data_IF_701189068718
#
_entry.id   IF_701189068718
#
_cell.length_a   1.000
_cell.length_b   1.000
_cell.length_c   1.000
_cell.angle_alpha   90.00
_cell.angle_beta   90.00
_cell.angle_gamma   90.00
#
_symmetry.space_group_name_H-M   'P 1'
#
loop_
_entity.id
_entity.type
_entity.pdbx_description
1 polymer ?
#
# COMPACT_ATOMS: atom_id res chain seq x y z
N UNK A 1 26.82 17.33 22.65
CA UNK A 1 26.57 16.60 23.66
C UNK A 1 26.60 15.49 23.66
N UNK A 2 28.27 14.74 24.64
CA UNK A 2 28.10 13.73 24.19
C UNK A 2 27.68 12.84 25.14
N UNK A 3 26.45 11.75 24.55
CA UNK A 3 26.16 11.06 25.48
C UNK A 3 26.82 9.63 25.70
N UNK A 4 27.44 9.66 26.94
CA UNK A 4 27.86 8.70 27.86
C UNK A 4 26.58 7.56 27.55
N UNK A 5 27.17 6.50 26.59
CA UNK A 5 27.19 5.14 26.59
C UNK A 5 25.91 5.08 27.74
N UNK A 6 24.43 4.63 27.78
CA UNK A 6 24.35 4.16 28.68
C UNK A 6 24.54 2.58 29.11
N UNK A 7 24.74 2.12 30.37
CA UNK A 7 25.29 0.90 30.93
C UNK A 7 23.91 -0.07 31.12
N UNK A 8 23.62 -0.41 29.64
CA UNK A 8 22.51 -1.25 29.11
C UNK A 8 22.98 -2.57 29.04
N UNK A 9 23.14 -3.82 29.94
CA UNK A 9 23.08 -5.10 29.42
C UNK A 9 21.99 -5.88 29.18
N UNK A 10 20.97 -5.97 29.91
CA UNK A 10 19.49 -6.66 29.54
C UNK A 10 18.49 -5.73 29.65
N UNK A 11 17.61 -6.23 28.84
CA UNK A 11 16.01 -5.66 28.65
C UNK A 11 15.92 -5.00 30.12
N UNK A 12 15.57 -5.47 31.00
CA UNK A 12 15.08 -5.11 32.17
C UNK A 12 16.00 -4.38 33.01
N UNK A 13 16.98 -3.49 32.41
CA UNK A 13 18.01 -2.81 32.83
C UNK A 13 16.87 -1.13 32.44
N UNK A 14 16.19 -1.35 31.18
CA UNK A 14 15.47 0.18 30.34
C UNK A 14 14.51 -0.06 31.61
N UNK A 15 13.94 1.33 31.25
CA UNK A 15 13.25 2.27 32.06
C UNK A 15 11.62 1.55 31.19
N UNK A 16 10.38 2.21 31.63
CA UNK A 16 9.11 1.89 31.60
C UNK A 16 9.03 2.30 29.62
N UNK A 17 9.81 3.63 29.78
CA UNK A 17 9.61 3.90 28.40
C UNK A 17 10.51 3.53 27.35
N UNK A 18 11.89 3.52 27.72
CA UNK A 18 12.86 2.70 26.51
C UNK A 18 12.54 1.61 26.15
N UNK A 19 11.25 0.86 27.52
CA UNK A 19 11.30 -0.66 26.97
C UNK A 19 9.95 -0.36 26.18
N UNK A 20 9.22 0.28 26.41
CA UNK A 20 7.75 0.82 25.67
C UNK A 20 8.53 1.34 24.09
N UNK A 21 9.37 1.91 24.00
CA UNK A 21 10.05 2.39 22.59
C UNK A 21 10.79 1.19 22.03
N UNK A 22 11.44 0.32 22.92
CA UNK A 22 11.87 -0.72 22.42
C UNK A 22 11.29 -1.71 21.70
N UNK A 23 9.70 -2.15 22.68
CA UNK A 23 8.65 -2.90 21.59
C UNK A 23 7.96 -2.04 20.56
N UNK A 24 8.01 -1.16 20.27
CA UNK A 24 8.07 -0.07 19.30
C UNK A 24 8.60 -0.64 17.54
N UNK A 25 10.01 -1.00 18.34
CA UNK A 25 11.12 -0.38 17.32
C UNK A 25 11.22 -2.21 17.23
N UNK A 26 10.91 -3.42 17.87
CA UNK A 26 10.69 -4.30 17.62
C UNK A 26 9.85 -4.69 16.43
N UNK A 27 8.68 -4.11 16.51
CA UNK A 27 7.63 -4.58 15.34
C UNK A 27 8.01 -3.90 13.97
N UNK A 28 8.90 -2.53 14.18
CA UNK A 28 9.32 -2.21 12.95
C UNK A 28 10.30 -2.73 12.57
N UNK A 29 11.70 -3.66 12.90
CA UNK A 29 12.36 -4.80 12.77
C UNK A 29 11.44 -5.98 12.17
N UNK A 30 10.16 -6.43 13.03
CA UNK A 30 9.55 -7.65 11.95
C UNK A 30 8.54 -7.36 10.89
N UNK A 31 8.26 -5.58 10.75
CA UNK A 31 7.78 -5.25 9.26
C UNK A 31 8.46 -5.31 8.38
N UNK A 32 10.21 -4.89 8.48
CA UNK A 32 11.18 -4.60 7.55
C UNK A 32 11.66 -6.37 7.42
N UNK A 33 11.52 -7.49 8.41
CA UNK A 33 12.30 -8.48 8.12
C UNK A 33 11.40 -9.57 6.89
N UNK A 34 9.98 -9.00 7.75
CA UNK A 34 8.86 -10.26 6.91
C UNK A 34 8.87 -9.56 5.28
N UNK A 35 8.86 -7.98 5.11
CA UNK A 35 9.27 -7.67 3.76
C UNK A 35 10.80 -7.88 2.77
N UNK A 36 11.67 -8.41 3.98
CA UNK A 36 13.28 -8.42 3.10
C UNK A 36 12.55 -10.57 2.73
N UNK A 37 11.88 -11.12 3.90
CA UNK A 37 11.78 -12.49 3.38
C UNK A 37 10.70 -12.49 1.89
N UNK A 38 9.97 -11.65 1.87
CA UNK A 38 8.71 -11.45 0.65
C UNK A 38 10.02 -11.42 -1.14
N UNK A 39 11.28 -10.35 -0.41
CA UNK A 39 12.12 -9.79 -1.66
C UNK A 39 12.77 -10.65 -2.22
N UNK A 40 13.45 -11.35 -0.90
CA UNK A 40 14.21 -12.50 -1.08
C UNK A 40 13.16 -13.79 -1.76
N UNK A 41 12.40 -14.29 -2.02
CA UNK A 41 11.50 -14.81 -2.57
C UNK A 41 11.07 -14.42 -3.67
N UNK A 42 10.98 -13.94 -3.85
CA UNK A 42 10.43 -12.73 -5.29
C UNK A 42 11.94 -12.92 -5.73
N UNK A 43 13.15 -12.45 -5.79
CA UNK A 43 14.53 -12.44 -6.08
C UNK A 43 14.66 -14.18 -6.57
N UNK A 44 14.49 -15.16 -5.37
CA UNK A 44 15.09 -16.56 -6.00
C UNK A 44 14.06 -17.21 -7.16
N UNK A 45 12.67 -17.05 -6.29
CA UNK A 45 11.89 -18.11 -6.72
C UNK A 45 11.04 -17.85 -8.30
N UNK A 46 11.18 -16.05 -8.37
CA UNK A 46 9.63 -15.58 -8.57
C UNK A 46 8.47 -14.76 -8.40
N UNK A 47 7.95 -13.59 -8.61
CA UNK A 47 6.63 -13.31 -8.43
C UNK A 47 5.72 -13.88 -8.04
N UNK A 48 5.16 -15.20 -8.93
CA UNK A 48 4.02 -15.69 -8.77
C UNK A 48 3.97 -16.53 -7.42
N UNK A 49 4.99 -17.17 -7.38
CA UNK A 49 5.39 -18.52 -6.09
C UNK A 49 6.14 -17.58 -4.97
N UNK A 50 6.29 -16.27 -4.91
CA UNK A 50 5.99 -15.00 -3.89
C UNK A 50 5.10 -15.28 -3.69
N UNK A 51 3.68 -14.64 -3.81
CA UNK A 51 2.56 -14.22 -4.19
C UNK A 51 1.82 -15.53 -2.89
N UNK A 52 2.12 -16.45 -3.69
CA UNK A 52 1.30 -18.07 -2.99
C UNK A 52 1.83 -17.71 -1.71
N UNK A 53 3.50 -18.13 -1.45
CA UNK A 53 3.84 -18.15 -0.34
C UNK A 53 3.15 -16.56 0.61
N UNK A 54 3.69 -15.64 0.28
CA UNK A 54 2.78 -14.50 0.95
C UNK A 54 1.16 -14.97 1.94
N UNK A 55 0.50 -15.45 0.82
CA UNK A 55 -0.55 -15.41 0.99
C UNK A 55 -0.53 -16.49 2.41
N UNK A 56 -0.16 -17.86 2.00
CA UNK A 56 -0.17 -18.45 2.91
C UNK A 56 0.70 -18.04 4.73
N UNK A 57 1.81 -17.86 4.47
CA UNK A 57 2.39 -16.68 5.64
C UNK A 57 1.96 -15.82 6.18
N UNK A 58 1.67 -14.76 5.21
CA UNK A 58 0.52 -13.91 5.89
C UNK A 58 -0.71 -14.21 7.19
N UNK A 59 -1.25 -14.85 6.82
CA UNK A 59 -2.40 -15.36 7.53
C UNK A 59 -2.35 -15.90 8.93
N UNK A 60 -1.23 -17.41 8.65
CA UNK A 60 -0.48 -17.74 9.66
C UNK A 60 0.10 -16.77 10.46
N UNK A 61 1.13 -16.01 10.38
CA UNK A 61 1.32 -15.06 11.21
C UNK A 61 0.81 -13.98 11.50
N UNK A 62 -0.20 -13.45 11.01
CA UNK A 62 -1.59 -13.03 11.30
C UNK A 62 -1.90 -13.11 12.74
N UNK A 63 -2.46 -14.41 12.82
CA UNK A 63 -2.88 -14.99 13.89
C UNK A 63 -2.35 -15.26 15.03
N UNK A 64 -1.05 -15.61 14.81
CA UNK A 64 0.19 -16.40 16.13
C UNK A 64 -0.23 -14.70 16.37
N UNK A 65 0.53 -13.55 16.08
CA UNK A 65 0.86 -12.28 16.28
C UNK A 65 -0.90 -11.70 17.07
N UNK A 66 -1.63 -11.52 16.62
CA UNK A 66 -2.91 -11.28 16.99
C UNK A 66 -2.74 -11.96 18.78
N UNK A 67 -3.10 -13.25 18.39
CA UNK A 67 -3.28 -14.44 19.46
C UNK A 67 -2.43 -13.41 20.44
N UNK A 68 -0.63 -13.33 19.99
CA UNK A 68 0.18 -13.34 21.33
C UNK A 68 -0.39 -11.87 21.78
N UNK A 69 -0.77 -11.30 21.20
CA UNK A 69 -0.93 -9.43 21.59
C UNK A 69 -2.18 -9.97 22.43
N UNK A 70 -2.83 -10.55 22.15
CA UNK A 70 -4.28 -10.60 22.67
C UNK A 70 -4.01 -11.21 24.20
N UNK A 71 -2.92 -12.30 24.46
CA UNK A 71 -2.64 -13.27 25.46
C UNK A 71 -1.81 -11.78 26.52
N UNK A 72 -0.86 -10.67 25.69
CA UNK A 72 0.02 -9.91 26.72
C UNK A 72 -1.18 -8.85 26.83
N UNK A 73 -1.40 -8.25 26.05
CA UNK A 73 -2.25 -6.72 26.25
C UNK A 73 -4.06 -7.25 26.78
N UNK A 74 -4.30 -7.99 27.09
CA UNK A 74 -5.64 -8.67 28.58
C UNK A 74 -6.80 -8.44 27.15
N UNK A 75 -6.69 -8.85 26.10
CA UNK A 75 -8.15 -8.87 25.03
C UNK A 75 -7.98 -9.93 24.33
N UNK A 76 -9.75 -10.22 24.17
CA UNK A 76 -10.10 -11.90 23.58
C UNK A 76 -10.24 -11.47 21.76
N UNK A 77 -9.32 -13.00 21.95
CA UNK A 77 -9.36 -12.58 19.84
C UNK A 77 -10.53 -13.88 19.68
N UNK A 78 -11.64 -13.29 18.69
CA UNK A 78 -12.29 -14.34 18.39
C UNK A 78 -12.59 -14.60 16.61
N UNK A 79 -12.26 -15.71 16.61
CA UNK A 79 -11.88 -16.06 14.51
C UNK A 79 -10.36 -14.98 13.86
N UNK A 80 -9.66 -15.14 15.19
CA UNK A 80 -8.69 -13.93 14.52
C UNK A 80 -8.45 -12.96 14.69
N UNK A 81 -10.01 -12.36 14.80
CA UNK A 81 -10.15 -11.12 15.03
C UNK A 81 -9.76 -10.30 16.45
N UNK A 82 -9.43 -9.42 17.02
CA UNK A 82 -9.27 -8.63 17.90
C UNK A 82 -10.76 -8.41 18.29
N UNK A 83 -11.19 -8.46 19.56
CA UNK A 83 -12.82 -8.38 20.11
C UNK A 83 -12.69 -6.30 20.31
N UNK A 84 -11.72 -6.19 20.63
CA UNK A 84 -11.59 -4.49 20.66
C UNK A 84 -12.00 -3.40 19.68
N UNK A 85 -11.46 -4.18 18.63
CA UNK A 85 -11.74 -3.73 16.62
C UNK A 85 -13.09 -4.20 16.45
N UNK A 86 -13.52 -6.02 16.67
CA UNK A 86 -15.10 -5.96 16.18
C UNK A 86 -16.04 -5.35 16.87
N UNK A 87 -15.76 -4.59 18.49
CA UNK A 87 -17.04 -3.96 19.23
C UNK A 87 -16.61 -2.56 18.90
N UNK A 88 -15.91 -1.60 17.69
CA UNK A 88 -15.87 -1.00 17.23
C UNK A 88 -16.68 -0.56 16.69
N UNK A 89 -17.97 0.76 16.40
CA UNK A 89 -18.71 1.01 15.55
C UNK A 89 -18.54 1.50 14.21
N UNK A 90 -19.34 1.01 13.32
CA UNK A 90 -18.92 1.12 11.74
C UNK A 90 -18.04 2.39 11.64
N UNK A 91 -18.50 3.64 11.40
CA UNK A 91 -17.84 4.56 11.32
C UNK A 91 -16.32 4.88 11.90
N UNK A 92 -15.77 4.32 12.91
CA UNK A 92 -14.96 4.25 13.89
C UNK A 92 -13.99 3.53 12.94
N UNK A 93 -14.29 1.67 12.39
CA UNK A 93 -13.47 1.56 11.33
C UNK A 93 -13.27 1.95 10.30
N UNK A 94 -14.35 2.63 9.27
CA UNK A 94 -14.44 3.50 8.36
C UNK A 94 -12.91 5.11 8.76
N UNK A 95 -12.92 5.11 9.66
CA UNK A 95 -12.11 6.64 9.98
C UNK A 95 -10.54 5.54 10.22
N UNK A 96 -10.13 4.64 10.80
CA UNK A 96 -9.47 3.74 11.38
C UNK A 96 -8.63 3.16 10.11
N UNK A 97 -9.66 2.79 8.89
CA UNK A 97 -9.28 2.22 7.56
C UNK A 97 -8.45 3.66 6.80
N UNK A 98 -9.09 5.01 6.97
CA UNK A 98 -8.87 5.96 6.46
C UNK A 98 -6.92 6.17 6.77
N UNK A 99 -7.52 6.38 8.47
CA UNK A 99 -6.23 6.88 8.65
C UNK A 99 -4.97 5.94 8.54
N UNK A 100 -5.30 4.54 8.33
CA UNK A 100 -4.27 3.19 8.26
C UNK A 100 -3.63 3.99 6.61
N UNK A 101 -4.67 4.32 5.78
CA UNK A 101 -4.21 4.90 4.22
C UNK A 101 -3.69 6.24 4.69
N UNK A 102 -3.70 7.12 5.17
CA UNK A 102 -2.48 8.17 5.47
C UNK A 102 -1.53 7.89 6.00
N UNK A 103 -1.25 7.11 6.63
CA UNK A 103 -0.04 6.38 7.68
C UNK A 103 0.68 6.08 6.26
N UNK A 104 0.16 5.08 5.44
CA UNK A 104 0.70 4.34 4.23
C UNK A 104 1.43 5.87 3.53
N UNK A 105 0.26 6.18 2.91
CA UNK A 105 1.72 7.58 1.87
C UNK A 105 2.43 8.33 3.12
N UNK A 106 2.24 8.27 4.32
CA UNK A 106 3.47 9.36 4.66
C UNK A 106 4.39 8.45 5.01
N UNK A 107 4.31 6.86 5.22
CA UNK A 107 5.63 6.12 4.97
C UNK A 107 6.32 6.17 3.85
N UNK A 108 5.28 6.25 2.72
CA UNK A 108 5.79 6.03 1.21
C UNK A 108 7.05 7.53 0.84
N UNK A 109 6.04 8.60 1.22
CA UNK A 109 6.93 10.11 0.57
C UNK A 109 8.16 9.98 1.99
N UNK A 110 7.97 9.66 2.93
CA UNK A 110 9.45 9.62 3.99
C UNK A 110 10.63 8.85 2.92
N UNK A 111 10.45 7.69 2.52
CA UNK A 111 10.89 7.31 2.10
C UNK A 111 11.69 7.58 0.58
N UNK A 112 10.65 8.18 -0.25
CA UNK A 112 11.12 8.95 -0.80
C UNK A 112 12.12 10.04 -1.20
N UNK A 113 11.75 11.00 0.07
CA UNK A 113 12.30 12.21 0.33
C UNK A 113 13.45 12.01 0.67
N UNK A 114 13.59 10.48 1.75
CA UNK A 114 14.99 10.63 2.17
C UNK A 114 15.78 10.03 1.15
N UNK A 115 15.64 9.55 0.13
CA UNK A 115 16.51 9.10 -1.06
C UNK A 115 16.50 9.94 -1.41
N UNK A 116 15.82 10.86 -2.22
CA UNK A 116 16.21 12.33 -3.19
C UNK A 116 16.75 13.08 -2.28
N UNK A 117 16.91 13.24 -0.94
CA UNK A 117 17.58 14.18 -0.71
C UNK A 117 19.45 13.65 -0.49
N UNK A 118 19.76 12.62 -0.03
CA UNK A 118 20.84 12.22 -0.37
C UNK A 118 21.30 11.41 -1.77
N UNK A 119 20.15 10.54 -2.85
CA UNK A 119 21.15 10.27 -4.06
C UNK A 119 20.10 11.03 -4.96
N UNK A 120 19.37 12.21 -4.77
CA UNK A 120 18.63 13.17 -6.14
C UNK A 120 17.20 12.04 -6.44
N UNK A 121 16.62 12.80 -7.73
CA UNK A 121 15.27 12.95 -7.61
C UNK A 121 15.51 11.50 -8.52
N UNK A 122 16.07 10.98 -9.45
CA UNK A 122 16.73 9.75 -10.48
C UNK A 122 16.35 8.26 -9.18
N UNK A 123 16.87 8.77 -8.06
CA UNK A 123 17.34 7.16 -7.60
C UNK A 123 15.71 7.03 -6.75
N UNK A 124 15.28 8.55 -6.88
CA UNK A 124 14.16 8.18 -5.78
C UNK A 124 12.94 8.11 -6.71
N UNK A 125 12.79 8.30 -7.66
CA UNK A 125 11.89 7.95 -9.07
C UNK A 125 12.22 6.46 -9.25
N UNK A 126 12.96 5.56 -9.37
CA UNK A 126 13.96 4.33 -9.93
C UNK A 126 13.46 3.50 -8.35
N UNK A 127 13.57 3.67 -7.39
CA UNK A 127 13.24 3.36 -6.51
C UNK A 127 11.70 3.27 -6.48
N UNK A 128 11.16 4.35 -5.99
CA UNK A 128 9.59 3.90 -5.93
C UNK A 128 8.93 3.67 -7.05
N UNK A 129 8.84 3.73 -8.02
CA UNK A 129 8.41 3.16 -9.78
C UNK A 129 8.82 1.66 -8.96
N UNK A 130 10.15 1.21 -8.80
CA UNK A 130 10.63 -0.17 -8.29
C UNK A 130 9.76 -1.30 -7.25
N UNK A 131 9.36 -0.33 -6.53
CA UNK A 131 8.35 -0.50 -5.32
C UNK A 131 7.07 -0.70 -5.59
N UNK A 132 6.61 0.39 -6.58
CA UNK A 132 4.91 0.22 -7.17
C UNK A 132 4.73 -0.73 -8.01
N UNK A 133 5.77 -0.89 -8.72
CA UNK A 133 5.70 -2.55 -9.98
C UNK A 133 5.64 -3.87 -9.22
N UNK A 134 5.80 -3.68 -8.22
CA UNK A 134 5.62 -5.24 -6.82
C UNK A 134 4.49 -4.91 -6.10
N UNK A 135 4.50 -3.98 -5.13
CA UNK A 135 3.08 -3.96 -4.15
C UNK A 135 1.97 -3.41 -4.94
N UNK A 136 1.90 -2.96 -6.54
CA UNK A 136 0.75 -3.26 -7.33
C UNK A 136 0.21 -4.41 -7.23
N UNK A 137 1.20 -5.85 -7.73
CA UNK A 137 0.74 -7.52 -8.25
C UNK A 137 0.42 -7.94 -6.47
N UNK A 138 0.86 -7.05 -5.60
CA UNK A 138 0.72 -7.62 -3.88
C UNK A 138 -0.49 -7.35 -3.39
N UNK A 139 -1.05 -5.69 -3.50
CA UNK A 139 -2.15 -5.37 -3.39
C UNK A 139 -3.43 -5.77 -4.47
N UNK A 140 -3.44 -5.68 -5.45
CA UNK A 140 -4.30 -6.51 -6.07
C UNK A 140 -4.63 -8.11 -5.87
N UNK A 141 -3.10 -9.15 -5.98
CA UNK A 141 -3.72 -10.27 -5.20
C UNK A 141 -4.40 -10.05 -3.81
N UNK A 142 -3.85 -9.71 -2.82
CA UNK A 142 -4.90 -9.79 -1.51
C UNK A 142 -6.13 -8.89 -1.46
N UNK A 143 -6.25 -7.71 -2.43
CA UNK A 143 -8.18 -7.72 -2.78
C UNK A 143 -8.47 -8.74 -3.25
N UNK A 144 -8.15 -9.31 -4.21
CA UNK A 144 -8.72 -10.73 -5.14
C UNK A 144 -9.11 -11.46 -4.04
N UNK A 145 -7.80 -11.83 -3.07
CA UNK A 145 -8.03 -12.92 -2.41
C UNK A 145 -9.37 -12.45 -1.11
N UNK A 146 -9.53 -11.36 -0.63
CA UNK A 146 -10.39 -10.75 -0.20
C UNK A 146 -12.20 -10.45 -0.87
N UNK A 147 -12.14 -10.28 -1.53
CA UNK A 147 -13.20 -10.42 -2.63
C UNK A 147 -13.43 -11.37 -3.21
N UNK A 148 -12.90 -12.21 -3.00
CA UNK A 148 -13.24 -13.73 -3.78
C UNK A 148 -13.20 -13.52 -5.09
N UNK A 149 -12.30 -12.49 -5.60
CA UNK A 149 -12.31 -12.58 -7.05
C UNK A 149 -11.60 -13.67 -8.28
N UNK A 150 -12.38 -14.35 -9.26
CA UNK A 150 -11.68 -15.50 -9.94
C UNK A 150 -10.85 -14.72 -10.73
N UNK A 151 -9.36 -15.90 -11.19
CA UNK A 151 -8.28 -15.28 -11.58
C UNK A 151 -8.45 -14.19 -12.71
N UNK A 152 -9.56 -14.83 -14.05
CA UNK A 152 -9.77 -13.67 -14.86
C UNK A 152 -10.95 -13.10 -14.32
N UNK A 153 -10.69 -11.78 -13.43
CA UNK A 153 -12.11 -11.21 -13.07
C UNK A 153 -12.88 -10.08 -13.79
N UNK A 154 -11.84 -9.91 -15.17
CA UNK A 154 -12.40 -8.60 -16.01
C UNK A 154 -12.69 -7.26 -15.38
N UNK A 155 -13.43 -6.58 -16.85
CA UNK A 155 -13.37 -5.14 -16.07
C UNK A 155 -14.29 -4.74 -14.63
N UNK A 156 -15.20 -5.64 -14.15
CA UNK A 156 -16.49 -5.60 -13.17
C UNK A 156 -15.35 -5.81 -11.77
N UNK A 157 -14.19 -7.23 -12.28
CA UNK A 157 -13.63 -7.45 -10.84
C UNK A 157 -12.72 -6.08 -10.70
N UNK A 158 -12.19 -5.63 -11.38
CA UNK A 158 -11.19 -4.16 -11.88
C UNK A 158 -11.65 -3.08 -11.16
N UNK A 159 -13.07 -3.05 -11.50
CA UNK A 159 -13.97 -2.08 -10.69
C UNK A 159 -14.15 -2.08 -9.48
N UNK A 160 -14.88 -3.15 -9.06
CA UNK A 160 -15.04 -3.95 -7.40
C UNK A 160 -13.11 -3.41 -7.02
N UNK A 161 -12.30 -3.92 -7.59
CA UNK A 161 -10.91 -3.99 -6.45
C UNK A 161 -10.06 -2.51 -6.63
N UNK A 162 -10.09 -1.93 -7.83
CA UNK A 162 -9.78 -0.27 -7.52
C UNK A 162 -10.67 0.61 -6.25
N UNK A 163 -11.52 0.29 -6.05
CA UNK A 163 -12.38 0.76 -4.03
C UNK A 163 -11.55 0.13 -3.04
N UNK A 164 -11.00 -0.74 -3.33
CA UNK A 164 -10.22 -1.26 -2.25
C UNK A 164 -8.84 -1.03 -2.13
N UNK A 165 -8.56 -0.62 -3.06
CA UNK A 165 -7.16 0.26 -2.86
C UNK A 165 -6.81 1.06 -1.62
N UNK A 166 -5.45 1.25 -1.05
CA UNK A 166 -5.17 2.38 -0.03
C UNK A 166 -5.28 3.72 -0.65
N UNK A 167 -5.35 3.97 -1.91
CA UNK A 167 -5.62 4.80 -2.96
C UNK A 167 -7.41 4.89 -2.37
N UNK A 168 -7.89 4.09 -2.53
CA UNK A 168 -9.16 4.68 -2.58
C UNK A 168 -9.73 5.40 -1.58
N UNK A 169 -9.14 5.29 -0.29
CA UNK A 169 -9.47 5.48 1.10
C UNK A 169 -9.03 6.94 1.61
N UNK A 170 -7.84 7.73 0.30
CA UNK A 170 -7.16 8.87 0.98
C UNK A 170 -7.77 9.86 -0.34
N UNK A 171 -8.27 9.11 -1.59
CA UNK A 171 -8.18 10.31 -2.64
C UNK A 171 -9.92 9.60 -3.33
N UNK A 172 -10.17 10.96 -3.98
CA UNK A 172 -11.41 10.99 -4.90
C UNK A 172 -10.99 10.51 -5.96
N UNK A 173 -11.94 9.52 -6.34
CA UNK A 173 -11.71 8.86 -7.72
C UNK A 173 -13.28 8.79 -8.48
N UNK A 174 -13.33 8.28 -9.67
CA UNK A 174 -14.36 7.85 -10.28
C UNK A 174 -14.39 7.09 -11.86
N UNK A 175 -15.17 6.22 -11.79
CA UNK A 175 -15.26 5.64 -13.36
C UNK A 175 -16.11 5.34 -14.17
N UNK A 176 -15.90 5.88 -15.27
CA UNK A 176 -16.45 6.03 -16.52
C UNK A 176 -16.74 4.64 -17.33
N UNK A 177 -17.43 4.16 -17.71
CA UNK A 177 -17.84 3.04 -18.77
C UNK A 177 -17.76 3.70 -19.86
N UNK A 178 -16.50 3.69 -20.62
CA UNK A 178 -16.74 3.79 -22.02
C UNK A 178 -17.00 3.23 -23.11
N UNK A 179 -17.50 1.71 -23.23
CA UNK A 179 -17.21 0.50 -23.65
C UNK A 179 -18.00 -0.63 -23.05
N UNK A 180 -18.20 -1.85 -23.97
CA UNK A 180 -18.72 -3.21 -23.24
C UNK A 180 -17.20 -4.09 -22.19
N UNK A 181 -15.92 -3.65 -23.46
CA UNK A 181 -14.72 -3.56 -23.14
C UNK A 181 -13.95 -2.78 -22.50
N UNK A 182 -14.16 -1.37 -22.18
CA UNK A 182 -13.11 -0.28 -21.54
C UNK A 182 -13.94 0.20 -20.39
N UNK A 183 -13.04 0.78 -19.58
CA UNK A 183 -13.66 1.89 -18.52
C UNK A 183 -12.13 2.87 -18.34
N UNK A 184 -12.66 4.01 -18.31
CA UNK A 184 -11.69 5.44 -17.72
C UNK A 184 -11.50 5.26 -16.43
N UNK A 185 -10.85 5.14 -15.55
CA UNK A 185 -10.36 5.80 -14.40
C UNK A 185 -10.01 7.24 -14.09
N UNK A 186 -10.73 7.88 -13.10
CA UNK A 186 -9.92 9.37 -12.90
C UNK A 186 -9.36 9.38 -11.35
N UNK A 187 -8.51 10.01 -11.44
CA UNK A 187 -7.74 10.48 -9.67
C UNK A 187 -8.28 12.05 -9.86
N UNK A 188 -9.83 12.07 -9.38
CA UNK A 188 -10.75 13.25 -9.07
C UNK A 188 -9.60 14.10 -8.07
N UNK A 189 -9.21 13.86 -6.92
CA UNK A 189 -8.50 14.45 -6.16
C UNK A 189 -7.24 13.83 -5.53
N UNK A 190 -5.87 13.74 -5.51
CA UNK A 190 -4.61 12.99 -5.50
C UNK A 190 -4.74 13.86 -4.19
N UNK A 191 -4.44 13.28 -3.12
CA UNK A 191 -3.87 13.57 -1.75
C UNK A 191 -2.19 14.34 -1.86
N UNK A 192 -1.56 13.85 -2.33
CA UNK A 192 -0.31 14.30 -2.62
C UNK A 192 -0.16 15.41 -3.55
N UNK A 193 -1.17 15.54 -4.85
CA UNK A 193 -1.07 16.98 -5.74
C UNK A 193 -1.70 18.01 -5.13
N UNK A 194 -3.00 17.81 -4.34
CA UNK A 194 -3.65 18.82 -3.58
C UNK A 194 -2.44 19.30 -2.11
N UNK A 195 -1.34 18.35 -1.71
CA UNK A 195 -0.54 19.03 -0.91
C UNK A 195 0.55 20.01 -1.15
N UNK A 196 0.70 19.34 -2.39
CA UNK A 196 1.28 20.47 -3.37
C UNK A 196 1.20 21.54 -3.71
N UNK A 197 0.18 21.60 -4.27
CA UNK A 197 -0.69 22.70 -4.92
C UNK A 197 -1.10 24.09 -3.27
N UNK A 198 -1.61 23.19 -2.51
CA UNK A 198 -1.42 24.07 -1.07
C UNK A 198 -0.14 24.98 -0.66
N UNK A 199 0.68 24.23 -1.06
CA UNK A 199 2.03 24.81 -0.87
C UNK A 199 3.13 25.54 -1.80
N UNK A 200 2.14 25.52 -3.02
CA UNK A 200 2.60 26.27 -4.06
C UNK A 200 3.67 25.84 -5.25
N UNK A 201 3.79 24.74 -4.84
CA UNK A 201 4.54 23.40 -5.65
C UNK A 201 3.72 23.03 -7.02
N UNK A 202 4.80 23.07 -7.81
CA UNK A 202 4.32 22.58 -9.62
C UNK A 202 3.46 21.01 -8.75
N UNK A 203 2.70 20.09 -9.88
CA UNK A 203 2.50 18.62 -9.75
C UNK A 203 4.20 18.22 -10.00
N UNK A 204 3.74 17.03 -8.85
CA UNK A 204 4.62 16.25 -8.74
C UNK A 204 4.66 15.19 -9.95
N UNK A 205 5.75 15.10 -10.70
CA UNK A 205 6.08 14.19 -12.07
C UNK A 205 5.24 12.57 -12.00
N UNK A 206 4.36 12.34 -11.45
CA UNK A 206 3.99 10.80 -10.91
C UNK A 206 3.89 9.69 -12.35
N UNK A 207 3.41 10.16 -13.72
CA UNK A 207 3.70 9.41 -14.64
C UNK A 207 4.52 8.31 -14.70
N UNK A 208 5.72 7.86 -14.90
CA UNK A 208 6.48 7.26 -14.48
C UNK A 208 5.61 5.70 -13.69
N UNK A 209 5.66 6.59 -12.40
CA UNK A 209 5.32 5.82 -11.36
C UNK A 209 3.57 5.11 -11.44
N UNK A 210 2.69 6.07 -12.19
CA UNK A 210 1.38 5.73 -12.78
C UNK A 210 1.23 4.46 -13.47
N UNK A 211 2.13 4.47 -14.73
CA UNK A 211 2.42 3.29 -15.43
C UNK A 211 2.33 2.34 -15.24
N UNK A 212 3.46 1.85 -14.15
CA UNK A 212 3.86 0.69 -13.59
C UNK A 212 3.10 0.00 -12.72
N UNK A 213 2.12 1.07 -11.76
CA UNK A 213 1.36 1.38 -10.62
C UNK A 213 0.02 0.44 -11.53
N UNK A 214 -0.58 1.46 -12.01
CA UNK A 214 -1.65 0.59 -12.65
C UNK A 214 -1.44 -0.51 -14.05
N UNK A 215 -1.00 -0.45 -14.83
CA UNK A 215 -0.65 -1.71 -15.70
C UNK A 215 -0.44 -2.63 -14.59
N UNK A 216 0.37 -2.86 -13.57
CA UNK A 216 0.41 -4.45 -12.84
C UNK A 216 -0.75 -4.37 -11.79
N UNK A 217 -1.58 -3.52 -11.50
CA UNK A 217 -2.47 -3.26 -10.59
C UNK A 217 -3.55 -4.29 -11.31
N UNK A 218 -3.50 -3.72 -12.61
CA UNK A 218 -4.84 -4.30 -13.64
C UNK A 218 -4.66 -5.74 -13.60
N UNK A 219 -2.93 -5.87 -14.39
CA UNK A 219 -2.75 -7.00 -14.84
C UNK A 219 -2.72 -8.61 -13.77
N UNK A 220 -2.32 -8.15 -12.75
CA UNK A 220 -2.62 -8.88 -11.25
C UNK A 220 -4.03 -9.18 -11.05
N UNK A 221 -5.53 -8.24 -11.59
CA UNK A 221 -6.81 -8.75 -11.50
C UNK A 221 -7.24 -9.23 -12.29
N UNK A 222 -7.12 -9.56 -14.07
CA UNK A 222 -6.71 -10.29 -15.65
C UNK A 222 -5.84 -9.74 -16.19
N UNK A 223 -5.36 -10.60 -16.38
CA UNK A 223 -3.96 -10.61 -17.15
C UNK A 223 -4.36 -10.00 -18.58
N UNK A 224 -5.47 -10.13 -19.24
CA UNK A 224 -6.29 -9.51 -20.57
C UNK A 224 -6.01 -8.03 -21.06
N UNK A 225 -6.15 -7.48 -19.02
CA UNK A 225 -6.22 -5.98 -19.13
C UNK A 225 -5.19 -5.21 -19.46
N UNK A 226 -5.21 -4.37 -20.65
CA UNK A 226 -4.23 -3.35 -21.32
C UNK A 226 -4.37 -2.12 -20.39
N UNK A 227 -3.45 -1.38 -19.91
CA UNK A 227 -3.78 0.45 -19.26
C UNK A 227 -3.33 0.90 -20.04
N UNK A 228 -3.80 1.67 -20.48
CA UNK A 228 -2.91 3.53 -21.33
C UNK A 228 -3.47 4.59 -20.35
N UNK A 229 -2.54 5.68 -20.78
CA UNK A 229 -2.29 6.60 -19.94
C UNK A 229 -3.04 7.48 -20.76
N UNK A 230 -4.27 8.22 -20.10
CA UNK A 230 -5.01 9.30 -20.98
C UNK A 230 -3.81 10.99 -20.32
N UNK A 231 -4.02 10.95 -18.86
CA UNK A 231 -2.52 11.70 -18.69
C UNK A 231 -2.56 11.41 -16.93
N UNK A 232 -1.50 11.89 -16.99
CA UNK A 232 -0.88 12.50 -15.57
C UNK A 232 0.43 13.08 -15.75
N UNK A 233 0.79 13.67 -14.62
CA UNK A 233 1.68 14.88 -14.49
C UNK A 233 3.00 14.18 -14.46
N UNK A 234 3.58 14.57 -15.61
CA UNK A 234 4.03 15.90 -15.55
C UNK A 234 2.82 16.67 -16.92
N UNK A 235 2.04 15.49 -17.76
CA UNK A 235 1.10 16.11 -18.55
C UNK A 235 0.51 16.77 -18.11
N UNK A 236 -0.34 18.01 -19.20
CA UNK A 236 -1.11 18.76 -18.99
C UNK A 236 -2.06 17.63 -18.93
N UNK A 237 -2.96 18.76 -17.68
CA UNK A 237 -4.75 17.71 -17.14
C UNK A 237 -5.11 18.78 -16.98
N UNK A 238 -6.91 18.11 -16.94
CA UNK A 238 -7.35 19.58 -16.79
C UNK A 238 -8.39 19.64 -15.45
N UNK A 239 -9.22 20.55 -15.11
CA UNK A 239 -9.61 20.57 -13.46
C UNK A 239 -10.19 19.68 -12.54
N UNK A 240 -10.65 18.69 -13.46
CA UNK A 240 -11.42 17.25 -12.86
C UNK A 240 -10.49 16.14 -12.40
N UNK A 241 -9.13 16.03 -13.19
CA UNK A 241 -8.73 15.25 -12.89
C UNK A 241 -6.90 15.30 -12.55
N UNK A 242 -6.72 14.78 -11.93
CA UNK A 242 -4.99 14.55 -11.70
C UNK A 242 -4.54 13.58 -12.66
N UNK A 243 -4.83 12.59 -12.96
CA UNK A 243 -4.88 11.45 -13.92
C UNK A 243 -5.69 10.38 -14.36
N UNK A 244 -6.18 10.37 -15.44
CA UNK A 244 -6.63 9.35 -16.38
C UNK A 244 -6.16 8.36 -16.51
N UNK A 245 -6.87 7.29 -16.32
CA UNK A 245 -6.22 5.94 -17.16
C UNK A 245 -7.23 4.92 -17.56
N UNK A 246 -7.06 4.35 -18.80
CA UNK A 246 -8.17 3.67 -19.71
C UNK A 246 -7.53 1.91 -19.29
N UNK A 247 -8.54 1.24 -19.36
CA UNK A 247 -8.13 -0.35 -18.71
C UNK A 247 -9.16 -0.89 -19.71
N UNK A 248 -8.66 -1.79 -20.88
CA UNK A 248 -8.96 -2.36 -21.84
C UNK A 248 -8.85 -3.62 -21.28
N UNK A 249 -10.30 -4.23 -21.70
CA UNK A 249 -10.19 -6.27 -21.56
C UNK A 249 -9.71 -6.50 -23.47
N UNK A 250 -8.37 -6.99 -23.31
CA UNK A 250 -8.37 -7.53 -24.80
C UNK A 250 -8.98 -9.28 -24.87
N UNK A 251 -9.34 -9.33 -25.71
CA UNK A 251 -10.45 -11.01 -26.16
C UNK A 251 -9.31 -12.19 -26.21
#
# INVERSE_FOLDING_TARGET
MSSEAKDIAILEDLSQEELTRFIMDMVHRMTVHHTLWFREVEHQLGMNRALDILEETSKKSQDISIKRLGETLGFTVTEGIPQPLLDLPREKLLELSGDIGKNWLAMDGLWFQAVEKTYGMNDAKRCNDSCWHRFSQVEARMIKNFLGLPAQAGLSGLKQALGFRMYARINEQSIIEESPTSIVFQMNDCRVQSARKRKGMADYPCKSAGLVEYSRFAWGIDERIRTECIGCPPDEHPAEWFCAWRFILEA
#
